data_IF_506138900038
#
_entry.id   IF_506138900038
#
_cell.length_a   1.000
_cell.length_b   1.000
_cell.length_c   1.000
_cell.angle_alpha   90.00
_cell.angle_beta   90.00
_cell.angle_gamma   90.00
#
_symmetry.space_group_name_H-M   'P 1'
#
loop_
_entity.id
_entity.type
_entity.pdbx_description
1 polymer ?
#
# COMPACT_ATOMS: atom_id res chain seq x y z
N UNK A 1 -15.62 -28.22 -7.29
CA UNK A 1 -16.05 -26.72 -7.01
C UNK A 1 -14.76 -26.10 -6.01
N UNK A 2 -13.43 -25.05 -5.71
CA UNK A 2 -13.53 -24.35 -5.29
C UNK A 2 -14.21 -24.00 -4.61
N UNK A 3 -14.24 -24.32 -2.86
CA UNK A 3 -15.33 -22.57 -1.83
C UNK A 3 -14.27 -21.81 -1.98
N UNK A 4 -14.00 -20.74 -2.49
CA UNK A 4 -13.19 -19.88 -2.09
C UNK A 4 -14.47 -19.00 -0.88
N UNK A 5 -14.15 -19.02 0.14
CA UNK A 5 -14.42 -18.14 1.39
C UNK A 5 -14.04 -16.83 0.95
N UNK A 6 -14.26 -15.96 0.39
CA UNK A 6 -13.85 -14.84 0.56
C UNK A 6 -13.61 -14.33 1.37
N UNK A 7 -12.90 -14.42 2.61
CA UNK A 7 -11.91 -13.13 3.93
C UNK A 7 -12.38 -12.46 3.08
N UNK A 8 -13.14 -11.18 4.10
CA UNK A 8 -13.70 -10.03 3.85
C UNK A 8 -12.57 -9.19 4.49
N UNK A 9 -11.46 -9.34 4.47
CA UNK A 9 -10.00 -8.89 4.80
C UNK A 9 -9.86 -8.14 3.77
N UNK A 10 -9.33 -7.11 3.16
CA UNK A 10 -8.13 -6.67 2.26
C UNK A 10 -6.96 -7.83 2.07
N UNK A 11 -7.09 -8.66 1.07
CA UNK A 11 -6.08 -9.89 0.56
C UNK A 11 -4.50 -9.41 1.13
N UNK A 12 -4.28 -9.79 2.30
CA UNK A 12 -2.92 -9.21 2.73
C UNK A 12 -2.05 -9.10 1.43
N UNK A 13 -1.78 -7.30 1.84
CA UNK A 13 -0.67 -7.42 0.56
C UNK A 13 0.76 -7.84 0.65
N UNK A 14 1.04 -8.20 -0.74
CA UNK A 14 1.94 -9.42 -0.01
C UNK A 14 3.71 -8.16 0.03
N UNK A 15 3.35 -8.09 1.48
CA UNK A 15 4.77 -7.26 1.48
C UNK A 15 6.29 -7.89 1.38
N UNK A 16 6.29 -9.10 1.13
CA UNK A 16 7.38 -9.63 0.90
C UNK A 16 8.10 -9.39 -0.68
N UNK A 17 7.08 -9.63 -1.42
CA UNK A 17 7.32 -9.05 -2.94
C UNK A 17 7.84 -7.51 -3.31
N UNK A 18 6.50 -6.80 -2.23
CA UNK A 18 6.94 -5.67 -2.21
C UNK A 18 8.69 -5.28 -1.56
N UNK A 19 8.99 -5.57 -0.78
CA UNK A 19 10.52 -5.15 -0.16
C UNK A 19 11.40 -5.99 -1.73
N UNK A 20 10.96 -7.11 -1.86
CA UNK A 20 12.34 -7.59 -3.01
C UNK A 20 12.27 -6.48 -4.53
N UNK A 21 11.02 -6.04 -4.37
CA UNK A 21 10.95 -5.09 -5.86
C UNK A 21 10.94 -3.38 -5.21
N UNK A 22 11.11 -2.88 -4.35
CA UNK A 22 11.10 -1.46 -4.02
C UNK A 22 12.32 -1.43 -3.14
N UNK A 23 12.69 -2.10 -1.91
CA UNK A 23 13.60 -1.79 -1.12
C UNK A 23 14.92 -2.28 -1.83
N UNK A 24 15.50 -1.24 -2.43
CA UNK A 24 16.85 -1.35 -3.49
C UNK A 24 18.34 -1.36 -2.93
N UNK A 25 18.34 -1.02 -1.97
CA UNK A 25 19.46 -0.74 -0.67
C UNK A 25 19.48 -1.84 0.27
N UNK A 26 18.50 -2.41 0.23
CA UNK A 26 18.05 -3.84 1.21
C UNK A 26 18.25 -2.92 2.95
N UNK A 27 17.78 -1.74 2.98
CA UNK A 27 17.94 -1.35 4.56
C UNK A 27 16.63 -1.37 5.30
N UNK A 28 15.43 -2.51 4.70
CA UNK A 28 14.50 -2.64 5.41
C UNK A 28 13.52 -1.14 5.81
N UNK A 29 14.03 -0.07 5.07
CA UNK A 29 12.84 1.31 4.85
C UNK A 29 12.59 1.44 3.65
N UNK A 30 11.46 2.38 3.14
CA UNK A 30 11.92 2.50 2.24
C UNK A 30 12.21 4.48 1.37
N UNK A 31 13.27 4.57 0.78
CA UNK A 31 13.47 6.71 0.88
C UNK A 31 12.57 6.48 -0.41
N UNK A 32 12.28 8.02 -0.34
CA UNK A 32 11.39 8.38 -1.31
C UNK A 32 11.53 8.01 -2.58
N UNK A 33 13.06 8.10 -3.06
CA UNK A 33 13.16 8.03 -4.00
C UNK A 33 13.28 6.28 -4.74
N UNK A 34 13.27 5.12 -3.73
CA UNK A 34 12.76 4.19 -3.75
C UNK A 34 10.96 3.77 -3.82
N UNK A 35 10.33 4.74 -3.57
CA UNK A 35 8.84 4.75 -3.47
C UNK A 35 8.52 5.33 -4.71
N UNK A 36 9.18 6.44 -5.28
CA UNK A 36 8.73 7.01 -5.99
C UNK A 36 8.25 5.77 -7.44
N UNK A 37 9.47 4.71 -7.62
CA UNK A 37 9.16 3.50 -8.32
C UNK A 37 7.95 2.72 -8.26
N UNK A 38 7.35 2.98 -7.17
CA UNK A 38 6.17 1.80 -6.85
C UNK A 38 4.91 2.73 -7.78
N UNK A 39 3.95 1.27 -8.37
CA UNK A 39 3.36 1.52 -9.39
C UNK A 39 1.85 1.14 -8.93
N UNK A 40 2.24 -0.30 -8.09
CA UNK A 40 0.78 -0.77 -7.88
C UNK A 40 1.11 -1.62 -6.55
N UNK A 41 -0.05 -2.16 -5.57
CA UNK A 41 0.38 -2.81 -4.20
C UNK A 41 -0.24 -4.15 -4.16
N UNK A 42 0.46 -4.66 -4.84
CA UNK A 42 -0.17 -6.02 -5.60
C UNK A 42 -1.20 -7.06 -4.44
N UNK A 43 -2.16 -7.72 -4.49
CA UNK A 43 -2.49 -7.98 -5.76
C UNK A 43 -3.78 -6.78 -5.96
N UNK A 44 -3.90 -5.21 -5.65
CA UNK A 44 -4.15 -4.13 -5.91
C UNK A 44 -3.38 -3.44 -6.71
N UNK A 45 -3.99 -2.29 -7.61
CA UNK A 45 -3.88 -1.84 -8.13
C UNK A 45 -3.76 -0.16 -7.63
N UNK A 46 -3.04 0.71 -8.13
CA UNK A 46 -3.03 1.97 -7.43
C UNK A 46 -4.20 2.38 -6.61
N UNK A 47 -4.48 2.77 -5.84
CA UNK A 47 -5.51 3.43 -5.17
C UNK A 47 -6.87 4.72 -6.06
N UNK A 48 -7.89 4.12 -5.76
CA UNK A 48 -8.65 5.23 -6.81
C UNK A 48 -8.94 6.52 -5.71
N UNK A 49 -8.43 6.91 -4.40
CA UNK A 49 -8.35 7.97 -4.00
C UNK A 49 -7.64 9.42 -4.71
N UNK A 50 -8.31 10.51 -4.66
CA UNK A 50 -8.10 11.58 -5.31
C UNK A 50 -6.69 12.31 -5.14
N UNK A 51 -6.31 12.25 -3.62
CA UNK A 51 -5.29 12.63 -2.59
C UNK A 51 -4.24 12.17 -3.39
N UNK A 52 -4.09 11.05 -3.78
CA UNK A 52 -2.76 10.38 -4.52
C UNK A 52 -3.38 10.10 -6.06
N UNK A 53 -3.48 11.25 -6.65
CA UNK A 53 -3.74 10.83 -8.68
C UNK A 53 -3.17 11.81 -9.07
N UNK A 54 -2.02 11.41 -10.59
CA UNK A 54 -1.54 12.29 -10.99
C UNK A 54 0.06 12.01 -10.49
N UNK A 55 0.79 13.01 -11.80
CA UNK A 55 2.44 12.48 -11.70
C UNK A 55 3.24 12.89 -10.54
N UNK A 56 2.72 13.52 -9.57
CA UNK A 56 3.37 13.57 -7.92
C UNK A 56 2.39 12.50 -7.12
N UNK A 57 1.55 11.64 -7.31
CA UNK A 57 0.70 10.59 -6.35
C UNK A 57 1.82 9.70 -5.44
N UNK A 58 2.87 9.30 -5.72
CA UNK A 58 3.90 8.50 -5.24
C UNK A 58 4.51 9.52 -4.02
N UNK A 59 4.92 10.54 -4.14
CA UNK A 59 5.35 11.48 -3.19
C UNK A 59 4.46 11.77 -2.04
N UNK A 60 3.18 12.45 -2.73
CA UNK A 60 1.96 12.81 -1.78
C UNK A 60 1.87 11.36 -0.81
N UNK A 61 1.69 10.29 -1.47
CA UNK A 61 1.45 9.27 -0.68
C UNK A 61 2.71 9.07 0.38
N UNK A 62 3.65 9.06 -0.07
CA UNK A 62 5.28 8.99 0.64
C UNK A 62 5.15 10.21 1.84
N UNK A 63 5.13 10.92 1.70
CA UNK A 63 4.80 11.97 2.48
C UNK A 63 3.66 12.10 3.80
N UNK A 64 2.65 11.49 3.54
CA UNK A 64 1.11 11.05 3.65
C UNK A 64 1.43 10.14 5.12
N UNK A 65 2.23 8.72 4.35
CA UNK A 65 2.84 7.69 5.64
C UNK A 65 3.72 7.56 6.46
N UNK A 66 4.39 8.98 5.97
CA UNK A 66 6.13 9.55 6.77
C UNK A 66 5.51 9.86 7.91
N UNK A 67 4.74 9.04 8.97
CA UNK A 67 4.03 10.03 10.28
C UNK A 67 5.10 10.75 11.09
N UNK A 68 6.23 10.13 11.15
CA UNK A 68 7.92 11.07 12.20
C UNK A 68 8.42 11.71 11.15
N UNK A 69 8.16 11.88 9.80
CA UNK A 69 8.82 12.88 8.86
C UNK A 69 10.40 12.78 8.68
N UNK A 70 10.73 11.19 8.71
CA UNK A 70 12.44 11.15 8.98
C UNK A 70 12.46 11.04 7.93
N UNK A 71 12.05 11.18 6.74
CA UNK A 71 12.14 10.86 5.13
C UNK A 71 12.58 9.21 4.70
N UNK A 72 12.10 8.22 5.56
CA UNK A 72 12.16 7.09 5.16
C UNK A 72 10.31 6.62 5.50
N UNK A 73 10.16 5.28 5.28
CA UNK A 73 8.74 4.44 5.41
C UNK A 73 9.69 3.03 5.82
N UNK A 74 9.34 3.42 6.97
CA UNK A 74 9.04 1.80 7.69
C UNK A 74 8.10 1.11 7.06
N UNK A 75 8.10 -0.45 7.61
CA UNK A 75 7.02 -1.44 7.39
C UNK A 75 5.83 -1.25 7.92
N UNK A 76 6.60 -0.52 9.20
CA UNK A 76 5.00 -0.21 9.53
C UNK A 76 4.41 0.97 9.39
N UNK A 77 5.08 2.07 9.02
CA UNK A 77 4.15 3.03 8.10
C UNK A 77 3.83 2.97 6.88
N UNK A 78 4.57 1.91 6.27
CA UNK A 78 3.90 1.46 4.77
C UNK A 78 2.54 0.71 5.20
N UNK A 79 2.72 -0.57 6.58
CA UNK A 79 1.43 -0.81 6.55
C UNK A 79 0.11 0.13 6.83
N UNK A 80 0.18 1.37 7.13
CA UNK A 80 -0.96 2.64 6.88
C UNK A 80 -1.49 2.33 6.33
N UNK A 81 -0.94 1.77 4.97
CA UNK A 81 -1.82 1.95 3.35
C UNK A 81 -2.94 1.06 3.35
N UNK A 82 -2.97 0.18 4.11
CA UNK A 82 -4.60 -0.77 4.37
C UNK A 82 -5.77 0.35 4.25
N UNK A 83 -5.35 1.34 5.39
CA UNK A 83 -6.51 2.38 5.77
C UNK A 83 -6.82 3.29 4.30
N UNK A 84 -6.60 3.09 3.08
CA UNK A 84 -6.85 3.39 1.95
C UNK A 84 -7.44 2.74 0.94
N UNK A 85 -7.35 1.86 1.19
CA UNK A 85 -8.42 0.57 0.22
C UNK A 85 -9.51 0.43 0.94
N UNK A 86 -10.64 0.69 0.21
CA UNK A 86 -11.67 0.65 0.43
C UNK A 86 -11.55 -1.11 0.47
N UNK A 87 -12.49 -1.09 1.64
CA UNK A 87 -13.02 -2.22 2.72
C UNK A 87 -13.85 -3.51 1.31
N UNK A 88 -13.39 -4.24 0.86
CA UNK A 88 -14.64 -4.83 0.03
C UNK A 88 -15.20 -5.04 0.58
N UNK A 89 -16.12 -5.27 1.47
CA UNK A 89 -17.09 -5.40 2.60
C UNK A 89 -18.10 -4.15 3.19
N UNK A 90 -17.17 -3.12 2.97
CA UNK A 90 -17.76 -2.03 3.03
C UNK A 90 -19.31 -1.89 2.42
N UNK A 91 -20.49 -1.79 2.56
CA UNK A 91 -21.51 -1.66 1.77
C UNK A 91 -22.33 -2.83 1.62
N UNK A 92 -22.30 -3.82 2.24
CA UNK A 92 -23.08 -5.38 2.19
C UNK A 92 -23.75 -5.58 3.45
N UNK A 93 -25.15 -5.07 3.39
CA UNK A 93 -26.08 -4.94 4.45
C UNK A 93 -25.86 -5.72 5.64
N UNK A 94 -26.15 -7.27 5.15
CA UNK A 94 -25.96 -8.60 5.79
C UNK A 94 -25.83 -9.89 5.07
N UNK A 95 -25.11 -10.69 5.40
CA UNK A 95 -25.24 -11.83 4.91
C UNK A 95 -26.58 -12.16 4.65
#
# INVERSE_FOLDING_TARGET
MLNVVSACEPASLDWKLFQEKYDLNHDGMYSLKEFERVQDFYPYNWFTDKRFQGDNKQAELFHYLDENKNGYLTNEELGNIHVLFSNPCEGRPWL
#
